data_IF_201611721797
#
_entry.id   IF_201611721797
#
_cell.length_a   1.000
_cell.length_b   1.000
_cell.length_c   1.000
_cell.angle_alpha   90.00
_cell.angle_beta   90.00
_cell.angle_gamma   90.00
#
_symmetry.space_group_name_H-M   'P 1'
#
loop_
_entity.id
_entity.type
_entity.pdbx_description
1 polymer ?
#
# COMPACT_ATOMS: atom_id res chain seq x y z
N UNK A 1 -4.29 1.40 20.53
CA UNK A 1 -3.83 2.54 19.49
C UNK A 1 -2.26 1.90 19.51
N UNK A 2 -1.88 2.50 18.30
CA UNK A 2 -1.03 2.75 17.29
C UNK A 2 -0.04 3.61 18.50
N UNK A 3 0.34 3.75 19.65
CA UNK A 3 0.87 5.10 20.21
C UNK A 3 2.55 4.84 20.48
N UNK A 4 3.04 3.63 21.06
CA UNK A 4 4.43 2.63 20.88
C UNK A 4 4.93 3.18 20.03
N UNK A 5 6.64 2.71 20.27
CA UNK A 5 7.18 2.53 18.59
C UNK A 5 7.59 0.90 18.51
N UNK A 6 7.48 0.78 17.34
CA UNK A 6 7.36 0.14 16.14
C UNK A 6 5.78 -0.77 15.66
N UNK A 7 5.05 0.12 16.07
CA UNK A 7 3.66 0.22 15.60
C UNK A 7 3.66 0.96 14.08
N UNK A 8 3.44 0.56 13.09
CA UNK A 8 3.27 1.23 12.05
C UNK A 8 1.92 1.45 11.47
N UNK A 9 1.37 2.39 11.76
CA UNK A 9 -0.40 2.31 11.10
C UNK A 9 0.05 2.87 9.78
N UNK A 10 -0.75 1.82 8.90
CA UNK A 10 -1.04 2.01 7.96
C UNK A 10 -2.53 2.43 7.54
N UNK A 11 -2.29 4.18 7.11
CA UNK A 11 -3.71 4.38 6.66
C UNK A 11 -4.22 4.05 4.95
N UNK A 12 -4.90 2.81 4.69
CA UNK A 12 -5.21 2.65 3.37
C UNK A 12 -6.27 2.69 2.65
N UNK A 13 -6.60 3.41 1.56
CA UNK A 13 -7.37 3.65 1.29
C UNK A 13 -7.38 4.09 -0.94
N UNK A 14 -7.17 4.90 -1.15
CA UNK A 14 -6.85 5.70 -2.34
C UNK A 14 -5.22 4.82 -2.71
N UNK A 15 -4.73 5.59 -1.93
CA UNK A 15 -3.30 5.08 -1.62
C UNK A 15 -3.05 5.23 -0.21
N UNK A 16 -2.06 4.65 0.55
CA UNK A 16 -1.50 4.46 1.90
C UNK A 16 -0.43 5.28 2.02
N UNK A 17 -0.79 6.00 3.42
CA UNK A 17 0.09 6.44 4.26
C UNK A 17 0.53 5.70 5.41
N UNK A 18 1.61 5.55 5.26
CA UNK A 18 2.59 4.86 6.74
C UNK A 18 3.33 5.97 7.40
N UNK A 19 2.53 5.59 8.82
CA UNK A 19 2.81 6.38 9.67
C UNK A 19 4.28 5.56 10.89
N UNK A 20 4.97 5.98 11.72
CA UNK A 20 5.45 5.20 12.51
C UNK A 20 6.20 5.89 13.73
N UNK A 21 6.07 6.05 14.90
CA UNK A 21 6.58 6.99 16.28
C UNK A 21 7.54 6.04 16.78
N UNK A 22 8.79 6.66 16.49
CA UNK A 22 10.53 5.81 17.16
C UNK A 22 10.60 6.89 18.29
N UNK A 23 11.91 6.64 18.90
CA UNK A 23 12.53 6.26 19.98
C UNK A 23 14.29 7.72 19.84
N UNK A 24 14.18 6.87 18.40
CA UNK A 24 15.60 7.75 17.87
C UNK A 24 15.41 8.42 16.31
N UNK A 25 16.20 9.22 16.32
CA UNK A 25 16.14 9.96 14.60
C UNK A 25 16.73 9.47 13.69
N UNK A 26 16.62 8.96 12.70
CA UNK A 26 17.61 8.46 11.29
C UNK A 26 16.95 8.85 10.17
N UNK A 27 17.99 8.68 9.37
CA UNK A 27 17.66 9.18 8.18
C UNK A 27 16.70 7.78 7.19
N UNK A 28 15.93 7.79 6.89
CA UNK A 28 15.04 7.09 6.07
C UNK A 28 14.95 7.06 4.63
N UNK A 29 15.50 6.09 3.79
CA UNK A 29 14.89 6.70 2.18
C UNK A 29 13.63 6.42 1.72
N UNK A 30 13.18 7.49 1.43
CA UNK A 30 12.29 8.29 0.25
C UNK A 30 11.52 8.66 1.44
N UNK A 31 11.43 8.36 2.98
CA UNK A 31 10.49 9.23 3.42
C UNK A 31 10.08 10.20 3.59
N UNK A 32 8.79 10.91 3.74
CA UNK A 32 7.88 12.02 3.19
C UNK A 32 8.81 12.78 4.60
N UNK A 33 9.02 12.78 5.67
CA UNK A 33 9.71 13.49 6.69
C UNK A 33 9.54 13.13 8.16
N UNK A 34 10.26 13.60 8.63
CA UNK A 34 10.69 13.10 10.69
C UNK A 34 10.36 13.79 11.22
N UNK A 35 9.80 14.22 12.41
CA UNK A 35 9.01 15.62 13.49
C UNK A 35 9.22 15.08 14.55
N UNK A 36 9.98 15.92 15.49
CA UNK A 36 9.94 15.78 17.35
C UNK A 36 8.49 16.02 17.54
N UNK A 37 7.93 14.73 18.19
CA UNK A 37 6.62 14.95 18.55
C UNK A 37 5.63 15.37 17.52
N UNK A 38 5.84 15.06 16.18
CA UNK A 38 4.98 15.07 14.80
C UNK A 38 3.91 13.97 15.32
N UNK A 39 3.91 12.75 15.66
CA UNK A 39 2.66 11.99 15.99
C UNK A 39 2.74 12.21 17.68
N UNK A 40 3.14 11.46 18.14
CA UNK A 40 3.49 11.28 19.82
C UNK A 40 4.17 11.99 20.13
N UNK A 41 3.66 12.80 21.50
CA UNK A 41 4.77 13.91 22.51
C UNK A 41 5.96 13.07 22.55
N UNK A 42 7.09 13.46 22.51
CA UNK A 42 8.62 12.93 23.30
C UNK A 42 8.94 11.62 22.15
N UNK A 43 8.52 11.82 20.99
CA UNK A 43 8.91 10.30 20.15
C UNK A 43 8.83 11.59 18.74
N UNK A 44 10.06 10.82 18.07
CA UNK A 44 10.23 10.94 16.52
C UNK A 44 8.66 10.39 15.68
N UNK A 45 8.23 11.56 14.80
CA UNK A 45 6.95 11.29 13.87
C UNK A 45 7.38 11.23 12.65
N UNK A 46 7.36 9.47 11.77
CA UNK A 46 8.33 9.54 10.64
C UNK A 46 6.45 9.32 9.69
N UNK A 47 6.72 9.85 8.87
CA UNK A 47 5.94 9.43 7.12
C UNK A 47 6.41 9.09 6.08
N UNK A 48 6.09 7.78 5.57
CA UNK A 48 6.44 7.41 4.03
C UNK A 48 5.01 7.05 3.12
N UNK A 49 4.61 6.93 1.65
CA UNK A 49 3.83 6.52 1.55
C UNK A 49 3.69 5.84 -0.03
N UNK A 50 2.62 5.39 -0.38
CA UNK A 50 2.46 4.51 -1.69
C UNK A 50 1.11 5.59 -2.33
N UNK A 51 1.57 5.78 -3.86
CA UNK A 51 1.08 6.75 -4.11
C UNK A 51 0.01 5.74 -5.01
N UNK A 52 0.02 5.09 -5.10
CA UNK A 52 -1.43 4.18 -5.58
C UNK A 52 -1.88 3.05 -4.94
N UNK A 53 -3.10 2.62 -4.26
CA UNK A 53 -3.37 1.21 -3.93
C UNK A 53 -4.50 1.15 -4.14
N UNK A 54 -5.54 1.49 -3.84
CA UNK A 54 -7.11 1.64 -4.21
C UNK A 54 -7.10 1.89 -5.23
N UNK A 55 -6.75 2.89 -5.99
CA UNK A 55 -6.43 3.65 -7.02
C UNK A 55 -6.12 2.84 -8.51
N UNK A 56 -5.19 1.50 -7.94
CA UNK A 56 -4.88 0.46 -9.20
C UNK A 56 -5.78 -0.11 -9.05
N UNK A 57 -6.35 -0.57 -8.21
CA UNK A 57 -7.87 -1.89 -8.17
C UNK A 57 -8.44 -0.82 -8.98
N UNK A 58 -8.66 -0.02 -8.58
CA UNK A 58 -9.83 1.05 -9.25
C UNK A 58 -9.76 0.80 -10.89
N UNK A 59 -8.57 1.50 -11.10
CA UNK A 59 -8.32 1.85 -12.40
C UNK A 59 -8.03 0.35 -13.79
N UNK A 60 -7.93 -0.76 -12.78
CA UNK A 60 -8.17 -2.14 -13.34
C UNK A 60 -9.28 -2.55 -13.34
N UNK A 61 -10.57 -2.50 -12.42
CA UNK A 61 -11.72 -2.87 -12.88
C UNK A 61 -11.93 -1.64 -13.59
N UNK A 62 -12.04 -0.70 -14.12
CA UNK A 62 -12.57 0.30 -14.96
C UNK A 62 -12.12 0.49 -16.23
N UNK A 63 -10.89 -0.20 -16.29
CA UNK A 63 -9.95 0.00 -17.65
C UNK A 63 -9.50 -1.26 -18.03
N UNK A 64 -9.55 -1.89 -17.50
CA UNK A 64 -8.58 -3.50 -17.52
C UNK A 64 -9.36 -4.72 -17.41
N UNK A 65 -10.78 -4.82 -16.90
CA UNK A 65 -11.65 -5.90 -16.43
C UNK A 65 -12.97 -5.92 -17.90
N UNK A 66 -13.13 -7.13 -18.57
CA UNK A 66 -13.87 -7.40 -19.21
C UNK A 66 -15.74 -7.23 -19.11
N UNK A 67 -16.46 -6.65 -19.81
CA UNK A 67 -17.97 -6.55 -19.39
C UNK A 67 -18.82 -8.32 -19.05
N UNK A 68 -18.08 -9.26 -19.47
CA UNK A 68 -18.68 -10.30 -18.96
C UNK A 68 -18.14 -10.77 -17.27
N UNK A 69 -17.22 -9.98 -16.81
CA UNK A 69 -17.19 -10.08 -15.65
C UNK A 69 -17.82 -9.05 -14.96
N UNK A 70 -18.14 -8.25 -15.13
CA UNK A 70 -19.13 -7.21 -14.83
C UNK A 70 -20.37 -8.07 -14.79
N UNK A 71 -20.72 -8.65 -15.47
CA UNK A 71 -22.35 -9.28 -15.76
C UNK A 71 -22.33 -10.24 -14.89
N UNK A 72 -21.37 -11.35 -14.24
CA UNK A 72 -20.91 -11.85 -13.87
C UNK A 72 -21.18 -11.56 -12.39
N UNK A 73 -20.09 -10.53 -11.89
CA UNK A 73 -20.56 -10.06 -10.80
C UNK A 73 -22.11 -9.67 -10.47
N UNK A 74 -22.39 -8.97 -11.25
CA UNK A 74 -23.97 -8.20 -11.24
C UNK A 74 -24.63 -9.80 -10.80
N UNK A 75 -24.87 -10.56 -11.36
CA UNK A 75 -25.65 -11.91 -11.41
C UNK A 75 -25.13 -12.77 -9.93
N UNK A 76 -24.08 -12.38 -9.40
CA UNK A 76 -24.02 -12.77 -8.30
C UNK A 76 -24.34 -11.67 -7.08
N UNK A 77 -25.14 -10.56 -7.21
CA UNK A 77 -25.60 -9.68 -6.33
C UNK A 77 -24.21 -8.83 -5.88
N UNK A 78 -22.70 -8.87 -6.38
CA UNK A 78 -21.65 -8.45 -5.84
C UNK A 78 -21.09 -7.37 -6.42
N UNK A 79 -20.58 -6.30 -6.40
CA UNK A 79 -19.42 -5.38 -6.85
C UNK A 79 -18.13 -6.56 -7.70
N UNK A 80 -17.72 -5.29 -8.54
CA UNK A 80 -16.74 -6.06 -9.38
C UNK A 80 -15.60 -6.26 -8.37
N UNK A 81 -14.92 -6.17 -7.65
CA UNK A 81 -13.68 -6.19 -6.15
C UNK A 81 -14.29 -6.96 -5.95
N UNK A 82 -15.52 -7.51 -5.14
CA UNK A 82 -15.77 -8.12 -4.23
C UNK A 82 -15.52 -9.82 -4.95
N UNK A 83 -16.41 -9.48 -6.73
CA UNK A 83 -15.96 -10.60 -7.55
C UNK A 83 -15.00 -10.96 -7.80
N UNK A 84 -14.10 -10.52 -8.48
CA UNK A 84 -12.57 -10.63 -8.39
C UNK A 84 -11.82 -10.98 -7.17
N UNK A 85 -12.09 -10.33 -5.44
CA UNK A 85 -11.37 -10.59 -4.67
C UNK A 85 -11.95 -12.14 -4.49
N UNK A 86 -13.20 -12.38 -4.45
CA UNK A 86 -13.90 -13.85 -4.58
C UNK A 86 -12.64 -15.37 -5.33
N UNK A 87 -12.95 -14.47 -6.96
CA UNK A 87 -11.88 -15.53 -7.86
C UNK A 87 -10.38 -15.37 -7.17
N UNK A 88 -9.72 -14.48 -6.73
CA UNK A 88 -8.38 -14.38 -6.82
C UNK A 88 -8.18 -15.13 -5.48
N UNK A 89 -8.78 -15.43 -4.35
CA UNK A 89 -9.00 -15.93 -3.15
C UNK A 89 -8.77 -17.84 -3.66
N UNK A 90 -9.41 -17.83 -4.71
CA UNK A 90 -9.27 -19.45 -4.84
C UNK A 90 -8.16 -19.87 -5.05
N UNK A 91 -7.37 -19.15 -5.83
CA UNK A 91 -5.73 -19.63 -6.34
C UNK A 91 -4.90 -19.90 -5.02
N UNK A 92 -3.74 -20.38 -5.71
CA UNK A 92 -2.16 -20.47 -4.74
C UNK A 92 -1.48 -19.58 -4.77
N UNK A 93 -0.97 -18.95 -3.79
CA UNK A 93 0.30 -17.98 -3.83
C UNK A 93 1.09 -18.22 -5.07
N UNK A 94 1.05 -17.82 -5.87
CA UNK A 94 2.04 -17.78 -7.41
C UNK A 94 1.53 -18.11 -8.40
N UNK A 95 0.28 -18.66 -8.00
CA UNK A 95 -0.38 -19.55 -9.21
C UNK A 95 -0.40 -18.98 -10.63
N UNK A 96 -1.37 -17.54 -10.78
CA UNK A 96 -1.28 -17.07 -11.59
C UNK A 96 0.27 -16.70 -12.75
N UNK A 97 1.71 -16.94 -12.45
CA UNK A 97 2.64 -16.57 -12.33
C UNK A 97 3.15 -15.33 -13.21
N UNK A 98 2.27 -14.35 -12.37
CA UNK A 98 2.80 -12.88 -12.59
C UNK A 98 3.29 -11.94 -11.21
N UNK A 99 3.99 -11.18 -11.75
CA UNK A 99 4.80 -10.22 -10.77
C UNK A 99 4.36 -8.54 -11.52
N UNK A 100 3.48 -7.58 -10.25
CA UNK A 100 3.31 -6.49 -10.86
C UNK A 100 3.78 -5.43 -10.06
N UNK A 101 5.19 -3.79 -10.58
CA UNK A 101 4.78 -3.17 -10.34
C UNK A 101 4.10 -1.48 -9.94
N UNK A 102 3.87 -1.55 -8.71
CA UNK A 102 2.44 -0.73 -8.11
C UNK A 102 2.88 0.67 -8.46
N UNK A 103 3.45 0.76 -9.42
CA UNK A 103 4.02 2.49 -9.98
C UNK A 103 2.39 3.27 -11.04
N UNK A 104 1.59 2.86 -10.58
CA UNK A 104 0.84 3.82 -11.50
C UNK A 104 0.16 5.19 -11.93
N UNK A 105 0.61 5.64 -10.64
CA UNK A 105 0.81 6.75 -10.11
C UNK A 105 2.22 7.50 -9.84
N UNK A 106 3.46 6.38 -9.94
CA UNK A 106 4.75 6.93 -9.82
C UNK A 106 4.59 6.08 -8.71
N UNK A 107 5.72 6.53 -8.09
CA UNK A 107 7.09 5.85 -6.57
C UNK A 107 7.16 7.23 -5.80
N UNK A 108 6.05 7.39 -4.43
CA UNK A 108 6.41 8.48 -3.79
C UNK A 108 7.67 7.71 -2.55
N UNK A 109 7.50 6.52 -1.98
CA UNK A 109 8.03 5.96 -0.92
C UNK A 109 8.94 4.49 -1.56
N UNK A 110 9.73 4.04 -1.68
CA UNK A 110 11.20 4.50 -1.15
C UNK A 110 11.92 5.22 -2.29
N UNK A 111 11.59 5.21 -3.82
CA UNK A 111 12.32 6.05 -4.77
C UNK A 111 11.81 7.89 -4.91
N UNK A 112 10.85 8.19 -4.34
CA UNK A 112 10.41 9.60 -4.44
C UNK A 112 10.43 9.83 -6.57
N UNK A 113 10.12 9.41 -7.40
CA UNK A 113 9.85 9.26 -8.89
C UNK A 113 8.49 9.46 -9.14
N UNK A 114 8.34 10.31 -9.81
CA UNK A 114 6.67 10.11 -10.14
C UNK A 114 6.98 10.07 -11.80
N UNK A 115 7.87 10.10 -11.90
CA UNK A 115 7.71 9.59 -13.68
C UNK A 115 7.83 8.21 -13.92
N UNK A 116 7.91 6.95 -12.87
CA UNK A 116 7.69 5.69 -13.19
C UNK A 116 6.16 5.27 -13.42
N UNK A 117 6.05 3.94 -14.18
CA UNK A 117 4.89 3.51 -14.30
C UNK A 117 4.66 2.27 -14.12
N UNK A 118 3.15 1.64 -13.88
CA UNK A 118 3.26 0.27 -13.44
C UNK A 118 3.62 -0.64 -14.73
N UNK A 119 4.17 -2.03 -13.93
CA UNK A 119 4.13 -2.81 -14.57
C UNK A 119 3.11 -4.53 -14.72
N UNK A 120 3.21 -5.24 -15.30
CA UNK A 120 2.75 -6.29 -15.11
C UNK A 120 3.60 -7.58 -16.22
N UNK A 121 4.50 -8.23 -16.10
CA UNK A 121 4.81 -9.26 -16.55
C UNK A 121 4.76 -10.72 -16.00
N UNK A 122 4.88 -11.97 -16.66
CA UNK A 122 4.74 -13.02 -16.64
C UNK A 122 2.97 -13.36 -17.60
N UNK A 123 2.81 -12.52 -18.60
CA UNK A 123 1.71 -12.81 -19.16
C UNK A 123 1.47 -13.75 -20.04
N UNK A 124 0.61 -14.64 -20.08
CA UNK A 124 0.10 -15.71 -21.48
C UNK A 124 -0.98 -15.32 -21.90
N UNK A 125 -1.23 -16.34 -23.08
CA UNK A 125 -2.88 -16.49 -23.84
C UNK A 125 -3.76 -16.93 -22.69
N UNK A 126 -3.36 -17.37 -21.58
CA UNK A 126 -4.44 -18.24 -20.73
C UNK A 126 -4.71 -17.21 -19.32
N UNK A 127 -3.69 -16.08 -18.87
CA UNK A 127 -4.32 -15.07 -18.09
C UNK A 127 -5.45 -14.29 -18.46
N UNK A 128 -5.92 -14.13 -17.25
CA UNK A 128 -7.35 -14.08 -16.42
C UNK A 128 -7.38 -12.67 -16.10
N UNK A 129 -8.63 -11.94 -15.82
CA UNK A 129 -8.39 -10.72 -15.09
C UNK A 129 -8.54 -10.80 -13.49
N UNK A 130 -8.85 -12.33 -12.87
CA UNK A 130 -8.32 -12.31 -11.40
C UNK A 130 -7.01 -12.73 -11.45
N UNK A 131 -6.47 -13.09 -12.06
CA UNK A 131 -4.68 -13.09 -12.01
C UNK A 131 -4.22 -11.87 -11.96
N UNK A 132 -4.55 -10.77 -12.58
CA UNK A 132 -4.07 -9.62 -12.97
C UNK A 132 -4.55 -8.81 -11.45
N UNK A 133 -5.57 -8.83 -11.19
CA UNK A 133 -6.49 -8.71 -10.13
C UNK A 133 -5.31 -9.09 -8.82
N UNK A 134 -5.14 -10.13 -8.69
CA UNK A 134 -4.27 -10.94 -7.39
C UNK A 134 -2.57 -10.11 -7.61
N UNK A 135 -2.33 -10.29 -8.52
CA UNK A 135 -0.85 -9.89 -8.83
C UNK A 135 -0.35 -8.08 -8.18
N UNK A 136 -2.07 -7.26 -8.72
CA UNK A 136 -1.87 -5.89 -8.12
C UNK A 136 -2.18 -5.99 -6.77
N UNK A 137 -2.41 -6.93 -6.29
CA UNK A 137 -2.93 -7.01 -4.81
C UNK A 137 -1.25 -7.22 -4.01
N UNK A 138 -1.33 -7.97 -4.39
CA UNK A 138 0.34 -8.80 -4.02
C UNK A 138 1.38 -7.44 -4.68
N UNK A 139 1.30 -6.77 -5.12
CA UNK A 139 2.47 -5.50 -5.88
C UNK A 139 2.47 -4.64 -4.59
N UNK A 140 1.03 -4.15 -4.34
CA UNK A 140 0.70 -3.23 -2.98
C UNK A 140 1.18 -3.65 -1.78
N UNK A 141 1.35 -4.93 -1.64
CA UNK A 141 1.61 -5.68 -0.26
C UNK A 141 3.43 -5.92 -0.60
N UNK A 142 4.35 -5.79 -1.64
CA UNK A 142 5.30 -5.78 -1.67
C UNK A 142 5.91 -4.56 -1.87
N UNK A 143 4.96 -3.33 -2.10
CA UNK A 143 5.90 -1.71 -2.19
C UNK A 143 5.35 -1.35 -0.64
N UNK A 144 4.80 -2.14 -0.10
CA UNK A 144 4.90 -1.84 1.90
C UNK A 144 5.74 -2.38 2.57
N UNK A 145 6.04 -3.82 1.53
CA UNK A 145 7.12 -4.32 2.87
C UNK A 145 8.21 -4.03 2.43
N UNK A 146 8.81 -3.15 1.00
CA UNK A 146 9.63 -2.62 0.44
C UNK A 146 9.79 -1.09 1.10
N UNK A 147 9.11 -0.26 1.97
CA UNK A 147 8.76 0.51 2.65
C UNK A 147 9.61 0.04 4.13
N UNK A 148 8.98 -0.69 4.59
CA UNK A 148 8.83 -1.69 6.01
C UNK A 148 10.55 -2.05 6.01
N UNK A 149 11.01 -2.62 5.27
CA UNK A 149 12.84 -2.73 4.97
C UNK A 149 13.54 -1.51 4.86
N UNK A 150 12.90 -0.55 4.27
CA UNK A 150 13.51 0.86 4.67
C UNK A 150 13.95 1.44 5.34
N UNK A 151 12.82 1.04 7.14
CA UNK A 151 12.80 1.22 8.11
C UNK A 151 13.83 0.66 9.13
N UNK A 152 13.26 -0.48 8.81
CA UNK A 152 14.41 -1.59 9.69
C UNK A 152 15.38 -1.42 9.19
N UNK A 153 15.72 -2.05 8.20
CA UNK A 153 17.46 -1.30 7.72
C UNK A 153 17.88 0.29 8.17
N UNK A 154 17.21 0.95 8.27
CA UNK A 154 17.58 2.04 8.36
C UNK A 154 17.92 2.39 10.36
N UNK A 155 16.91 1.32 11.13
CA UNK A 155 16.74 0.98 12.44
C UNK A 155 15.76 1.56 13.09
N UNK A 156 14.92 2.31 12.59
CA UNK A 156 13.38 2.53 13.05
C UNK A 156 12.77 1.44 12.83
N UNK A 157 12.64 0.26 14.00
CA UNK A 157 11.65 -0.91 14.49
C UNK A 157 10.03 -0.73 14.05
N UNK A 158 9.75 -1.56 13.08
CA UNK A 158 8.48 -1.78 12.55
C UNK A 158 8.41 -3.93 12.80
N UNK A 159 6.97 -3.85 14.06
CA UNK A 159 7.23 -5.00 15.00
C UNK A 159 5.43 -5.48 14.53
N UNK A 160 4.18 -4.31 14.46
CA UNK A 160 3.09 -4.53 14.06
C UNK A 160 2.51 -3.43 12.92
N UNK A 161 2.01 -4.12 11.98
CA UNK A 161 1.08 -3.38 11.28
C UNK A 161 -0.55 -3.09 11.59
N UNK A 162 -0.32 -1.95 11.87
CA UNK A 162 -1.72 -1.34 12.25
C UNK A 162 -2.59 -1.13 11.28
N UNK A 163 -4.06 -1.36 10.55
CA UNK A 163 -4.67 -1.20 9.42
C UNK A 163 -5.16 -0.23 9.74
N UNK A 164 -5.56 0.89 9.16
CA UNK A 164 -6.88 1.93 9.34
C UNK A 164 -7.67 2.08 7.33
N UNK A 165 -8.72 2.52 7.69
CA UNK A 165 -8.86 2.74 6.53
C UNK A 165 -10.01 1.91 5.73
N UNK A 166 -10.74 2.27 3.98
CA UNK A 166 -11.56 1.42 3.78
C UNK A 166 -11.15 -0.31 3.28
N UNK A 167 -9.89 -0.34 3.02
CA UNK A 167 -9.25 -1.70 2.53
C UNK A 167 -9.55 -2.58 3.47
N UNK A 168 -9.39 -1.83 4.57
CA UNK A 168 -9.40 -3.15 5.98
C UNK A 168 -10.72 -3.99 5.55
N UNK A 169 -11.49 -3.81 4.66
CA UNK A 169 -12.67 -4.56 4.57
C UNK A 169 -12.43 -6.07 3.97
N UNK A 170 -11.26 -6.08 3.20
CA UNK A 170 -10.65 -7.29 1.59
C UNK A 170 -10.03 -7.73 2.35
N UNK A 171 -10.64 -8.96 3.24
CA UNK A 171 -9.94 -10.15 4.07
C UNK A 171 -8.45 -10.43 3.01
N UNK A 172 -8.87 -11.04 1.76
CA UNK A 172 -7.84 -11.67 1.19
C UNK A 172 -6.77 -10.35 1.17
N UNK A 173 -7.00 -9.24 0.97
CA UNK A 173 -5.38 -8.38 0.60
C UNK A 173 -5.22 -8.32 1.98
N UNK A 174 -5.74 -7.96 3.26
CA UNK A 174 -5.47 -8.20 4.60
C UNK A 174 -4.45 -9.24 4.98
N UNK A 175 -4.80 -10.53 4.40
CA UNK A 175 -3.79 -11.56 4.44
C UNK A 175 -2.41 -11.43 3.85
N UNK A 176 -2.50 -11.21 2.47
CA UNK A 176 -1.71 -10.76 1.67
C UNK A 176 -0.57 -10.13 2.35
N UNK A 177 -1.26 -9.21 2.82
CA UNK A 177 -0.18 -7.66 3.51
C UNK A 177 0.47 -8.75 4.94
N UNK A 178 -0.47 -9.36 5.51
CA UNK A 178 0.10 -10.07 6.53
C UNK A 178 1.39 -11.17 6.12
N UNK A 179 1.46 -11.82 5.67
CA UNK A 179 1.89 -13.23 4.82
C UNK A 179 3.17 -12.04 4.17
N UNK A 180 3.05 -11.10 3.34
CA UNK A 180 4.31 -10.89 2.39
C UNK A 180 5.13 -9.95 3.58
N UNK A 181 4.49 -9.44 4.45
CA UNK A 181 5.43 -8.27 5.32
C UNK A 181 5.63 -9.09 6.69
N UNK A 182 5.20 -10.28 6.55
CA UNK A 182 5.91 -10.85 7.82
C UNK A 182 5.38 -10.52 9.01
N UNK A 183 4.08 -9.52 8.74
CA UNK A 183 3.95 -8.88 10.64
C UNK A 183 2.47 -9.15 10.86
N UNK A 184 1.82 -9.35 12.13
CA UNK A 184 0.89 -9.62 12.46
C UNK A 184 0.02 -7.66 11.93
N UNK A 185 -1.04 -8.09 11.84
CA UNK A 185 -2.20 -6.58 11.53
C UNK A 185 -3.01 -6.87 12.39
N UNK A 186 -2.89 -5.80 12.77
CA UNK A 186 -4.60 -5.13 14.21
C UNK A 186 -5.15 -4.58 13.40
N UNK A 187 -6.52 -4.34 13.14
CA UNK A 187 -7.36 -3.43 12.71
C UNK A 187 -7.75 -2.69 13.91
N UNK A 188 -7.98 -1.01 13.18
CA UNK A 188 -8.77 0.26 13.71
C UNK A 188 -10.15 0.34 13.87
N UNK A 189 -10.37 0.47 15.00
CA UNK A 189 -11.85 -0.69 15.84
C UNK A 189 -12.86 0.65 15.14
N UNK A 190 -12.31 1.97 14.87
CA UNK A 190 -13.42 3.13 14.81
C UNK A 190 -13.33 3.08 13.15
N UNK A 191 -14.37 3.04 12.75
CA UNK A 191 -14.72 3.70 11.34
C UNK A 191 -14.31 5.01 11.37
N UNK A 192 -14.04 6.16 12.07
CA UNK A 192 -13.92 7.15 11.93
C UNK A 192 -12.57 7.46 12.34
N UNK A 193 -11.40 7.11 12.33
CA UNK A 193 -10.00 6.94 12.95
C UNK A 193 -9.98 8.34 13.00
N UNK A 194 -9.69 9.66 11.88
CA UNK A 194 -9.26 10.78 12.06
C UNK A 194 -9.75 11.41 13.53
N UNK A 195 -11.31 11.45 13.26
CA UNK A 195 -11.86 12.33 14.05
C UNK A 195 -11.73 11.73 15.12
N UNK A 196 -11.44 10.13 15.92
CA UNK A 196 -11.04 9.64 17.17
C UNK A 196 -9.84 10.45 17.53
N UNK A 197 -9.03 10.41 16.93
CA UNK A 197 -7.55 11.26 16.99
C UNK A 197 -7.91 12.22 17.45
N UNK A 198 -8.27 13.26 16.42
CA UNK A 198 -8.44 14.70 17.32
C UNK A 198 -9.19 14.71 18.39
N UNK A 199 -10.61 13.52 18.94
CA UNK A 199 -11.26 13.58 19.97
C UNK A 199 -10.25 13.65 21.16
N UNK A 200 -9.05 12.37 21.04
CA UNK A 200 -8.32 12.03 22.15
C UNK A 200 -7.48 13.71 22.29
N UNK A 201 -6.87 13.98 21.09
CA UNK A 201 -6.03 15.40 21.45
C UNK A 201 -6.87 16.48 22.03
N UNK A 202 -8.11 16.41 21.62
CA UNK A 202 -9.29 17.61 22.09
C UNK A 202 -9.35 17.37 24.14
N UNK A 203 -9.59 15.79 24.50
CA UNK A 203 -9.66 15.61 25.70
C UNK A 203 -8.45 15.87 26.62
N UNK A 204 -7.46 15.26 25.89
CA UNK A 204 -5.75 15.75 26.65
C UNK A 204 -6.12 17.42 26.90
N UNK A 205 -6.13 18.34 25.59
CA UNK A 205 -6.08 19.50 25.76
C UNK A 205 -6.82 19.94 27.07
N UNK A 206 -8.44 19.74 26.97
CA UNK A 206 -9.02 19.80 27.83
C UNK A 206 -8.97 19.47 29.52
N UNK A 207 -7.40 18.70 29.34
CA UNK A 207 -7.15 18.57 31.10
C UNK A 207 -8.20 16.98 31.48
N UNK A 208 -8.73 15.74 30.86
CA UNK A 208 -9.65 15.25 30.95
C UNK A 208 -8.90 14.00 31.35
N UNK A 209 -7.46 14.00 30.03
CA UNK A 209 -6.48 12.86 30.21
C UNK A 209 -5.04 13.55 30.78
N UNK A 210 -4.01 12.68 31.20
CA UNK A 210 -2.70 13.64 31.59
C UNK A 210 -1.85 13.65 30.08
N UNK A 211 -2.11 12.77 29.54
CA UNK A 211 -1.16 12.83 27.85
C UNK A 211 -2.14 12.13 26.70
N UNK A 212 -1.06 11.98 25.56
CA UNK A 212 -2.29 11.27 24.56
C UNK A 212 -2.16 9.67 24.89
N UNK A 213 -0.81 9.23 25.36
CA UNK A 213 -1.35 7.57 25.73
C UNK A 213 -1.95 7.35 27.02
N UNK A 214 -2.25 8.13 27.77
CA UNK A 214 -3.41 7.62 29.05
C UNK A 214 -4.93 8.04 27.97
N UNK A 215 -5.22 9.11 27.34
CA UNK A 215 -6.18 9.62 26.76
C UNK A 215 -6.32 7.98 25.91
N UNK A 216 -5.25 7.65 24.88
CA UNK A 216 -5.42 6.46 24.20
C UNK A 216 -5.95 5.10 24.58
N UNK A 217 -5.37 4.67 25.76
CA UNK A 217 -5.78 3.30 26.71
C UNK A 217 -7.18 3.42 27.03
N UNK A 218 -7.93 4.46 27.22
CA UNK A 218 -9.25 4.52 27.09
C UNK A 218 -10.29 4.58 26.26
N UNK A 219 -9.84 5.50 25.51
CA UNK A 219 -10.87 6.00 24.07
C UNK A 219 -10.69 4.72 22.84
N UNK A 220 -9.46 4.33 22.79
CA UNK A 220 -8.90 3.53 21.87
C UNK A 220 -9.86 2.26 21.35
N UNK A 221 -9.79 1.98 20.02
CA UNK A 221 -10.53 0.81 19.69
C UNK A 221 -9.38 0.30 18.64
N UNK A 222 -8.69 -0.67 18.91
CA UNK A 222 -8.30 -1.56 17.83
C UNK A 222 -8.61 -3.07 18.35
N UNK A 223 -8.58 -3.92 17.39
CA UNK A 223 -8.96 -5.44 17.33
C UNK A 223 -7.06 -5.73 17.33
N UNK A 224 -6.64 -6.37 17.69
CA UNK A 224 -5.18 -7.00 17.78
C UNK A 224 -4.82 -8.32 16.86
N UNK A 225 -3.49 -8.17 16.28
CA UNK A 225 -3.56 -9.55 15.74
C UNK A 225 -4.80 -10.13 14.55
N UNK A 226 -5.17 -9.43 13.82
CA UNK A 226 -7.02 -10.10 13.35
C UNK A 226 -6.08 -10.98 11.97
N UNK A 227 -5.07 -10.65 12.07
CA UNK A 227 -4.50 -11.20 10.28
C UNK A 227 -2.95 -11.56 11.11
N UNK A 228 -2.77 -12.93 11.00
CA UNK A 228 -1.10 -13.23 11.33
C UNK A 228 -0.34 -14.14 10.23
N UNK A 229 0.41 -13.79 9.76
CA UNK A 229 1.22 -14.27 8.90
C UNK A 229 0.97 -15.80 9.16
N UNK A 230 1.02 -16.36 7.74
CA UNK A 230 1.26 -17.89 7.14
C UNK A 230 2.42 -18.08 6.94
N UNK A 231 3.29 -18.87 7.74
CA UNK A 231 4.79 -19.40 7.28
C UNK A 231 5.01 -19.85 5.89
N UNK A 232 4.47 -20.84 5.26
CA UNK A 232 4.21 -21.55 4.08
C UNK A 232 3.73 -20.51 3.15
N UNK A 233 2.81 -19.31 3.25
CA UNK A 233 2.26 -18.70 2.36
C UNK A 233 3.29 -17.61 2.50
N UNK A 234 4.18 -17.17 3.52
CA UNK A 234 5.18 -16.02 3.67
C UNK A 234 6.54 -16.37 2.82
N UNK A 235 6.73 -18.04 2.94
CA UNK A 235 7.89 -18.33 2.44
C UNK A 235 7.81 -18.71 0.81
N UNK A 236 6.67 -18.26 0.06
CA UNK A 236 6.55 -18.64 -1.53
C UNK A 236 5.98 -17.08 -1.67
N UNK A 237 5.90 -16.16 -1.12
CA UNK A 237 5.79 -14.60 -1.30
C UNK A 237 7.39 -14.13 -1.23
N UNK A 238 8.04 -14.75 -0.32
CA UNK A 238 9.54 -13.94 -0.45
C UNK A 238 10.38 -14.40 -1.66
N UNK A 239 10.05 -15.52 -2.65
CA UNK A 239 10.55 -15.90 -4.16
C UNK A 239 9.78 -14.68 -5.30
N UNK A 240 8.56 -14.47 -5.07
CA UNK A 240 7.88 -13.27 -5.70
C UNK A 240 8.66 -11.90 -5.34
N UNK A 241 8.70 -11.66 -4.28
CA UNK A 241 9.10 -10.33 -3.59
C UNK A 241 10.63 -10.71 -4.27
N UNK A 242 11.48 -11.45 -4.67
CA UNK A 242 12.79 -11.53 -5.34
C UNK A 242 12.60 -10.83 -6.47
N UNK A 243 11.58 -11.41 -7.14
CA UNK A 243 11.46 -10.75 -8.36
C UNK A 243 11.21 -9.42 -8.29
N UNK A 244 10.25 -9.05 -7.73
CA UNK A 244 9.41 -7.83 -7.32
C UNK A 244 10.51 -6.66 -7.30
N UNK A 245 11.44 -7.15 -6.40
CA UNK A 245 13.19 -6.33 -5.99
C UNK A 245 13.43 -6.08 -7.10
N UNK A 246 14.34 -7.32 -7.87
CA UNK A 246 14.79 -7.31 -9.37
C UNK A 246 14.14 -6.25 -10.54
N UNK A 247 13.08 -6.53 -10.50
CA UNK A 247 12.29 -5.44 -11.27
C UNK A 247 12.47 -3.91 -10.72
N UNK A 248 11.91 -3.70 -9.26
CA UNK A 248 11.82 -2.45 -8.77
C UNK A 248 13.34 -1.82 -8.64
N UNK A 249 14.23 -2.68 -8.66
CA UNK A 249 15.50 -2.10 -8.74
C UNK A 249 15.71 -1.70 -10.38
N UNK A 250 15.80 -2.55 -10.86
CA UNK A 250 16.31 -2.62 -12.47
C UNK A 250 15.60 -1.05 -13.16
N UNK A 251 14.48 -1.05 -12.63
CA UNK A 251 13.64 0.10 -13.48
C UNK A 251 13.70 1.51 -12.60
N UNK A 252 13.72 1.64 -11.23
CA UNK A 252 13.37 2.49 -10.48
C UNK A 252 15.29 2.73 -9.93
N UNK A 253 15.94 2.12 -9.58
CA UNK A 253 17.73 2.93 -9.79
C UNK A 253 18.56 2.82 -10.59
N UNK A 254 18.05 3.25 -12.26
CA UNK A 254 19.00 3.16 -12.96
C UNK A 254 19.48 2.35 -13.67
N UNK A 255 18.99 0.97 -13.50
CA UNK A 255 19.26 0.12 -14.84
C UNK A 255 18.89 -0.09 -16.05
N UNK A 256 17.80 1.06 -15.71
CA UNK A 256 16.59 1.09 -17.43
C UNK A 256 15.92 2.38 -17.46
N UNK A 257 16.27 3.28 -17.56
CA UNK A 257 15.31 4.53 -17.52
C UNK A 257 14.08 4.05 -18.51
N UNK A 258 13.72 3.00 -19.04
CA UNK A 258 12.42 3.12 -20.31
C UNK A 258 11.17 3.71 -19.81
N UNK A 259 10.61 3.75 -18.38
CA UNK A 259 9.62 4.61 -17.73
C UNK A 259 9.46 5.68 -18.17
N UNK A 260 10.76 6.42 -18.23
CA UNK A 260 10.87 8.01 -18.22
C UNK A 260 11.21 8.39 -20.20
N UNK A 261 12.16 7.51 -20.43
CA UNK A 261 11.98 8.04 -21.76
C UNK A 261 10.48 7.93 -22.34
N UNK A 262 9.72 6.60 -22.33
CA UNK A 262 7.95 6.58 -22.82
C UNK A 262 7.40 7.82 -22.61
N UNK A 263 7.56 8.05 -20.66
CA UNK A 263 6.83 9.43 -20.60
C UNK A 263 7.14 10.75 -21.72
N UNK A 264 8.50 10.26 -21.62
CA UNK A 264 8.63 11.81 -22.64
C UNK A 264 8.34 11.78 -24.05
N UNK A 265 8.51 10.43 -24.69
CA UNK A 265 7.68 10.06 -26.31
C UNK A 265 6.17 10.66 -25.60
N UNK A 266 5.29 10.57 -24.90
CA UNK A 266 4.03 10.42 -25.31
C UNK A 266 3.97 12.18 -24.89
N UNK A 267 5.18 12.63 -24.27
CA UNK A 267 4.57 14.39 -24.01
C UNK A 267 4.83 15.07 -25.67
N UNK A 268 5.89 14.76 -26.00
CA UNK A 268 6.38 15.20 -27.22
C UNK A 268 5.38 14.69 -28.54
N UNK A 269 4.21 13.66 -28.52
CA UNK A 269 3.00 13.57 -29.36
C UNK A 269 2.27 13.90 -28.82
N UNK A 270 1.62 14.36 -27.91
CA UNK A 270 0.65 15.27 -27.05
C UNK A 270 1.07 16.37 -27.84
N UNK A 271 2.43 17.41 -27.59
CA UNK A 271 2.55 18.41 -28.03
C UNK A 271 2.14 18.72 -29.36
N UNK A 272 2.62 17.72 -30.37
CA UNK A 272 2.48 17.34 -31.67
C UNK A 272 1.33 17.29 -31.99
N UNK A 273 0.38 17.17 -31.88
CA UNK A 273 -0.94 16.95 -31.49
C UNK A 273 -2.00 18.39 -31.27
N UNK A 274 -1.54 18.62 -30.26
CA UNK A 274 -1.63 20.14 -29.88
C UNK A 274 -1.55 21.20 -30.80
N UNK A 275 0.06 21.31 -31.55
CA UNK A 275 0.19 22.24 -32.40
C UNK A 275 -0.76 21.53 -33.90
N UNK A 276 -0.92 20.85 -34.26
CA UNK A 276 -2.04 20.56 -35.32
C UNK A 276 -2.97 21.11 -34.98
N UNK A 277 -3.71 21.16 -33.82
CA UNK A 277 -5.52 21.40 -33.69
C UNK A 277 -5.06 23.23 -33.73
N UNK A 278 -3.74 23.91 -33.28
CA UNK A 278 -4.55 25.41 -33.42
C UNK A 278 -3.16 25.78 -34.63
N UNK A 279 -2.94 25.61 -35.34
CA UNK A 279 -2.50 26.59 -36.62
C UNK A 279 -2.87 27.70 -36.60
N UNK A 280 -2.16 28.90 -36.07
CA UNK A 280 -1.75 29.90 -36.10
C UNK A 280 -2.69 30.77 -37.92
#
# INVERSE_FOLDING_TARGET
QAVDHGQMVAIMGTSTCHVVSAGVLRDVPGMCGVVDGGIVAGSWGYEAGQSGVGDIFGWFVEHGVPPSVHEEAAAHGRSVHEHLTALAAEQEVGEHGLVALDWHSGNRSVLVDHELSGLVVGQTLATRPEDVYRALIEATAFGTRTIIEAFTSSGVPVEELVVAGGLSRNRLLMQIYADVTRLPLSVVGSEQGPALGSALHAAVAAGAYADIRAAAKVMGSVQRGVFTPDEDAALRYDVLFGEYTALHDHFGRGGNDVMHRLRAVRRDAVRRRHARKDPS
#
